data_IF_315707696366
#
_entry.id   IF_315707696366
#
_cell.length_a   1.000
_cell.length_b   1.000
_cell.length_c   1.000
_cell.angle_alpha   90.00
_cell.angle_beta   90.00
_cell.angle_gamma   90.00
#
_symmetry.space_group_name_H-M   'P 1'
#
loop_
_entity.id
_entity.type
_entity.pdbx_description
1 polymer ?
#
# COMPACT_ATOMS: atom_id res chain seq x y z
N UNK A 1 1.46 -10.97 10.62
CA UNK A 1 1.34 -10.02 10.91
C UNK A 1 1.93 -8.33 10.10
N UNK A 2 3.60 -8.66 10.60
CA UNK A 2 4.71 -7.44 10.37
C UNK A 2 4.74 -6.91 9.06
N UNK A 3 4.77 -7.62 8.41
CA UNK A 3 4.81 -7.55 6.97
C UNK A 3 3.80 -6.92 6.55
N UNK A 4 2.33 -7.25 6.81
CA UNK A 4 1.22 -6.20 6.59
C UNK A 4 1.23 -5.04 6.70
N UNK A 5 1.86 -4.98 8.42
CA UNK A 5 1.55 -3.48 8.97
C UNK A 5 2.52 -2.58 8.87
N UNK A 6 3.93 -3.22 8.10
CA UNK A 6 4.92 -2.30 7.03
C UNK A 6 4.43 -2.16 5.84
N UNK A 7 4.19 -2.49 5.02
CA UNK A 7 3.04 -1.89 4.07
C UNK A 7 2.34 -1.06 4.44
N UNK A 8 1.28 -1.30 5.34
CA UNK A 8 0.45 -0.55 6.16
C UNK A 8 1.16 0.82 5.75
N UNK A 9 1.99 0.88 6.62
CA UNK A 9 2.51 1.87 7.07
C UNK A 9 3.54 2.68 6.09
N UNK A 10 4.10 1.97 5.08
CA UNK A 10 4.81 2.44 3.72
C UNK A 10 3.57 3.36 3.00
N UNK A 11 2.33 2.71 2.64
CA UNK A 11 1.49 3.29 1.99
C UNK A 11 0.95 4.44 2.28
N UNK A 12 0.54 5.01 3.75
CA UNK A 12 0.51 5.96 4.32
C UNK A 12 1.70 7.11 4.05
N UNK A 13 3.07 6.66 4.19
CA UNK A 13 4.09 7.45 3.49
C UNK A 13 3.80 8.49 2.13
N UNK A 14 3.56 7.15 1.47
CA UNK A 14 3.39 7.48 -0.09
C UNK A 14 2.56 8.57 -0.22
N UNK A 15 1.46 8.28 0.39
CA UNK A 15 -0.04 9.47 0.09
C UNK A 15 0.67 10.84 1.03
N UNK A 16 1.56 10.97 1.92
CA UNK A 16 1.62 11.91 2.14
C UNK A 16 2.96 12.75 0.98
N UNK A 17 3.18 12.00 -0.16
CA UNK A 17 3.61 12.56 -1.52
C UNK A 17 2.66 12.55 -2.38
N UNK A 18 1.18 12.69 -2.29
CA UNK A 18 0.51 13.43 -3.44
C UNK A 18 0.01 14.24 -2.87
N UNK A 19 -0.82 15.40 -3.70
CA UNK A 19 -1.27 16.51 -3.92
C UNK A 19 -2.23 16.75 -2.56
N UNK A 20 -1.98 17.94 -2.08
CA UNK A 20 -2.45 18.09 -0.42
C UNK A 20 -3.83 17.62 -0.37
N UNK A 21 -4.86 18.18 -1.18
CA UNK A 21 -6.29 17.61 -1.42
C UNK A 21 -6.73 16.38 -1.46
N UNK A 22 -6.04 15.56 -2.29
CA UNK A 22 -6.39 14.20 -2.28
C UNK A 22 -6.04 13.63 -1.34
N UNK A 23 -5.00 14.01 -0.52
CA UNK A 23 -4.19 12.90 0.45
C UNK A 23 -5.65 12.59 1.57
N UNK A 24 -6.39 13.03 1.88
CA UNK A 24 -7.60 12.55 3.02
C UNK A 24 -8.14 11.59 2.82
N UNK A 25 -8.32 11.06 0.62
CA UNK A 25 -9.07 10.62 -0.13
C UNK A 25 -8.36 9.26 0.54
N UNK A 26 -7.19 8.94 0.07
CA UNK A 26 -6.58 7.93 -0.26
C UNK A 26 -5.77 7.45 1.23
N UNK A 27 -5.78 9.04 2.14
CA UNK A 27 -5.56 8.23 3.52
C UNK A 27 -6.81 6.97 4.17
N UNK A 28 -7.98 8.11 3.83
CA UNK A 28 -9.17 6.73 4.02
C UNK A 28 -9.59 5.87 3.39
N UNK A 29 -8.99 5.55 1.89
CA UNK A 29 -9.10 4.59 1.24
C UNK A 29 -7.96 3.51 1.66
N UNK A 30 -6.66 3.67 2.45
CA UNK A 30 -5.76 3.15 2.43
C UNK A 30 -6.64 2.33 3.82
N UNK A 31 -6.70 3.49 4.91
CA UNK A 31 -7.17 2.42 6.21
C UNK A 31 -8.37 1.75 5.78
N UNK A 32 -9.70 1.91 5.01
CA UNK A 32 -10.94 1.09 4.66
C UNK A 32 -10.19 -0.18 4.47
N UNK A 33 -9.01 -0.52 3.38
CA UNK A 33 -8.83 -1.49 2.74
C UNK A 33 -7.76 -2.66 3.76
N UNK A 34 -7.08 -1.59 4.49
CA UNK A 34 -6.40 -2.59 5.29
C UNK A 34 -7.19 -3.21 6.60
N UNK A 35 -8.30 -2.43 7.07
CA UNK A 35 -9.56 -3.35 7.48
C UNK A 35 -9.80 -4.33 7.29
N UNK A 36 -10.60 -4.00 6.15
CA UNK A 36 -11.55 -5.08 5.22
C UNK A 36 -10.33 -6.51 5.16
N UNK A 37 -9.23 -6.30 4.93
CA UNK A 37 -8.14 -8.26 5.24
C UNK A 37 -7.54 -7.94 6.60
N UNK A 38 -8.44 -7.82 7.22
CA UNK A 38 -7.96 -8.42 8.76
C UNK A 38 -8.38 -9.42 9.05
N UNK A 39 -9.51 -10.25 8.12
CA UNK A 39 -9.60 -11.74 8.50
C UNK A 39 -9.05 -12.69 7.59
N UNK A 40 -7.96 -11.73 6.80
CA UNK A 40 -7.07 -12.75 5.57
C UNK A 40 -5.67 -13.25 6.67
N UNK A 41 -6.19 -14.87 6.34
CA UNK A 41 -5.64 -16.35 7.05
C UNK A 41 -3.84 -15.41 6.79
N UNK A 42 -3.24 -15.04 8.15
CA UNK A 42 -1.69 -14.83 8.11
C UNK A 42 -0.58 -16.34 8.25
N UNK A 43 -1.49 -17.16 8.24
CA UNK A 43 -0.94 -18.48 7.84
C UNK A 43 -1.05 -19.17 6.36
N UNK A 44 -2.26 -18.38 5.71
CA UNK A 44 -2.11 -18.54 4.29
C UNK A 44 -1.35 -17.50 3.57
N UNK A 45 0.11 -18.06 3.20
CA UNK A 45 1.27 -17.04 2.54
C UNK A 45 0.95 -16.73 0.95
N UNK A 46 -0.43 -17.41 0.38
CA UNK A 46 -0.62 -17.04 -0.79
C UNK A 46 -1.50 -15.35 -0.92
N UNK A 47 -2.82 -15.93 -0.13
CA UNK A 47 -3.65 -14.70 0.23
C UNK A 47 -2.81 -13.84 0.53
N UNK A 48 -1.73 -13.83 1.44
CA UNK A 48 -1.10 -12.23 2.06
C UNK A 48 -0.20 -11.71 1.07
N UNK A 49 0.55 -12.70 -0.05
CA UNK A 49 1.28 -12.72 -1.12
C UNK A 49 0.52 -11.67 -2.30
N UNK A 50 -0.72 -12.08 -2.60
CA UNK A 50 -1.87 -11.85 -3.62
C UNK A 50 -1.88 -10.07 -3.12
N UNK A 51 -2.53 -10.19 -1.38
CA UNK A 51 -2.66 -9.05 -1.37
C UNK A 51 -1.38 -7.95 -1.19
N UNK A 52 0.11 -8.05 -0.73
CA UNK A 52 0.95 -7.21 -0.76
C UNK A 52 1.38 -7.03 -2.28
N UNK A 53 0.83 -7.40 -3.19
CA UNK A 53 0.92 -7.67 -4.90
C UNK A 53 0.06 -6.57 -5.00
N UNK A 54 -0.98 -6.87 -5.00
CA UNK A 54 -2.16 -5.42 -4.91
C UNK A 54 -2.08 -4.25 -4.60
N UNK A 55 -1.13 -4.50 -3.50
CA UNK A 55 -1.01 -3.39 -2.43
C UNK A 55 -0.15 -2.44 -3.19
N UNK A 56 0.67 -2.77 -3.42
CA UNK A 56 2.16 -2.40 -4.31
C UNK A 56 1.66 -1.78 -5.57
N UNK A 57 0.73 -2.74 -6.36
CA UNK A 57 0.25 -2.08 -7.89
C UNK A 57 -0.60 -0.75 -7.52
N UNK A 58 -1.41 -1.44 -6.73
CA UNK A 58 -2.26 0.15 -6.90
C UNK A 58 -1.43 1.24 -5.91
N UNK A 59 -0.94 1.29 -5.15
CA UNK A 59 -0.28 2.45 -4.62
C UNK A 59 1.01 2.77 -6.24
N UNK A 60 1.95 2.37 -6.36
CA UNK A 60 2.07 3.05 -7.84
C UNK A 60 0.86 3.28 -9.01
N UNK A 61 0.05 3.34 -9.56
CA UNK A 61 -0.79 2.90 -9.99
C UNK A 61 -1.22 4.84 -9.41
N UNK A 62 -1.85 4.62 -8.20
CA UNK A 62 -2.04 6.36 -7.76
C UNK A 62 -0.93 7.15 -7.88
N UNK A 63 0.29 6.94 -7.59
CA UNK A 63 1.34 7.86 -7.50
C UNK A 63 1.75 8.41 -9.26
N UNK A 64 1.28 7.04 -10.14
CA UNK A 64 1.57 7.82 -11.45
C UNK A 64 -0.07 8.80 -12.08
N UNK A 65 -0.68 8.23 -11.00
CA UNK A 65 -1.59 9.35 -11.21
C UNK A 65 -1.95 10.63 -11.04
N UNK A 66 -1.01 10.93 -10.26
CA UNK A 66 -0.18 11.78 -9.87
C UNK A 66 1.29 12.88 -10.54
N UNK A 67 1.34 11.74 -11.37
CA UNK A 67 2.96 12.16 -11.97
C UNK A 67 4.08 12.14 -10.65
N UNK A 68 3.81 11.54 -9.86
CA UNK A 68 4.84 11.33 -8.53
C UNK A 68 5.74 10.35 -9.02
N UNK A 69 7.05 10.34 -9.03
CA UNK A 69 8.14 9.29 -9.06
C UNK A 69 8.11 8.17 -8.89
N UNK A 70 8.08 6.72 -9.26
CA UNK A 70 7.40 5.91 -8.87
C UNK A 70 8.97 5.22 -8.38
N UNK A 71 10.09 6.10 -8.02
CA UNK A 71 11.16 5.46 -7.27
C UNK A 71 11.05 5.83 -5.64
N UNK A 72 9.85 6.42 -5.14
CA UNK A 72 9.58 6.53 -3.83
C UNK A 72 8.92 5.01 -3.31
N UNK A 73 8.49 4.50 -4.33
CA UNK A 73 7.89 3.14 -4.17
C UNK A 73 8.85 1.79 -3.92
N UNK A 74 10.00 2.27 -4.14
CA UNK A 74 11.30 0.93 -3.91
C UNK A 74 10.72 0.21 -2.74
N UNK A 75 10.87 1.22 -1.37
CA UNK A 75 10.78 0.39 -0.65
C UNK A 75 9.29 0.07 0.38
N UNK A 76 8.39 0.10 -0.58
CA UNK A 76 6.89 -0.49 -0.98
C UNK A 76 6.90 -2.01 -1.71
N UNK A 77 7.94 -1.74 -2.56
CA UNK A 77 8.32 -2.94 -3.44
C UNK A 77 8.67 -3.81 -2.18
N UNK A 78 10.01 -3.29 -1.75
CA UNK A 78 11.27 -4.15 -0.97
C UNK A 78 9.95 -5.27 -0.22
N UNK A 79 9.01 -4.96 0.30
CA UNK A 79 8.23 -4.91 1.58
C UNK A 79 7.20 -6.12 1.08
N UNK A 80 6.31 -5.36 -0.54
CA UNK A 80 5.83 -6.19 -0.87
C UNK A 80 6.04 -7.37 -1.47
N UNK A 81 7.08 -7.63 -2.50
CA UNK A 81 7.25 -8.44 -3.34
C UNK A 81 8.47 -8.95 -3.18
N UNK A 82 9.57 -8.16 -2.20
CA UNK A 82 10.54 -9.11 -1.37
C UNK A 82 10.17 -10.19 -0.09
#
# INVERSE_FOLDING_TARGET
MKKALRAYAEVLRLVRRLPKDSRPYYAKYARENFVNYRDVDVDDSKALEELLHRTYNHSTWVLGKYSVDKSIADKLKDICCG
#
